data_IF_048019191450
#
_entry.id   IF_048019191450
#
_cell.length_a   1.000
_cell.length_b   1.000
_cell.length_c   1.000
_cell.angle_alpha   90.00
_cell.angle_beta   90.00
_cell.angle_gamma   90.00
#
_symmetry.space_group_name_H-M   'P 1'
#
loop_
_entity.id
_entity.type
_entity.pdbx_description
1 polymer ?
#
# COMPACT_ATOMS: atom_id res chain seq x y z
N UNK A 1 8.02 23.46 -16.53
CA UNK A 1 8.59 22.72 -14.99
C UNK A 1 7.90 23.89 -13.83
N UNK A 2 6.91 23.61 -13.15
CA UNK A 2 6.23 24.08 -12.55
C UNK A 2 7.05 23.31 -10.93
N UNK A 3 7.42 24.50 -9.99
CA UNK A 3 7.73 24.14 -8.43
C UNK A 3 6.43 24.00 -7.90
N UNK A 4 5.99 23.29 -7.79
CA UNK A 4 4.67 22.86 -7.02
C UNK A 4 5.62 22.21 -5.16
N UNK A 5 5.11 23.40 -4.37
CA UNK A 5 5.25 23.30 -2.89
C UNK A 5 5.18 22.20 -2.05
N UNK A 6 6.04 21.40 -1.80
CA UNK A 6 5.92 20.30 -0.85
C UNK A 6 4.26 19.90 -0.23
N UNK A 7 4.37 21.00 0.82
CA UNK A 7 2.81 21.03 1.20
C UNK A 7 1.53 21.28 0.37
N UNK A 8 1.87 21.96 -1.23
CA UNK A 8 0.70 21.57 -1.59
C UNK A 8 0.31 20.43 -2.46
N UNK A 9 1.87 19.65 -2.95
CA UNK A 9 1.54 18.35 -3.06
C UNK A 9 1.40 17.66 -2.35
N UNK A 10 1.34 17.33 -0.54
CA UNK A 10 1.03 16.78 0.15
C UNK A 10 -0.62 17.38 0.37
N UNK A 11 -0.96 18.31 0.45
CA UNK A 11 -2.34 18.36 0.76
C UNK A 11 -3.09 17.92 -0.56
N UNK A 12 -2.99 18.12 -2.06
CA UNK A 12 -3.23 17.16 -3.16
C UNK A 12 -3.67 15.56 -2.95
N UNK A 13 -2.09 15.03 -2.37
CA UNK A 13 -2.16 13.54 -1.93
C UNK A 13 -3.40 13.20 -0.76
N UNK A 14 -3.59 14.02 0.11
CA UNK A 14 -4.41 13.96 1.15
C UNK A 14 -5.52 14.15 0.58
N UNK A 15 -6.22 15.00 -0.32
CA UNK A 15 -7.42 15.34 -0.61
C UNK A 15 -7.96 13.85 -1.89
N UNK A 16 -6.88 13.29 -2.61
CA UNK A 16 -7.26 12.37 -3.48
C UNK A 16 -7.66 10.68 -2.05
N UNK A 17 -6.65 10.85 -1.23
CA UNK A 17 -6.88 9.92 -0.36
C UNK A 17 -8.50 9.79 0.41
N UNK A 18 -8.17 11.08 0.96
CA UNK A 18 -9.78 11.40 1.66
C UNK A 18 -10.91 9.98 1.87
N UNK A 19 -11.43 10.41 0.32
CA UNK A 19 -12.55 9.15 0.06
C UNK A 19 -12.67 7.62 0.70
N UNK A 20 -11.20 7.74 0.77
CA UNK A 20 -10.94 6.18 1.49
C UNK A 20 -10.07 5.96 2.88
N UNK A 21 -9.75 6.79 3.49
CA UNK A 21 -9.37 6.97 4.51
C UNK A 21 -10.49 6.39 5.93
N UNK A 22 -10.09 5.37 6.59
CA UNK A 22 -10.88 4.69 7.76
C UNK A 22 -11.53 3.36 7.03
N UNK A 23 -11.85 3.56 5.59
CA UNK A 23 -12.67 2.33 5.35
C UNK A 23 -12.11 0.84 4.92
N UNK A 24 -12.72 -0.16 5.68
CA UNK A 24 -12.58 -1.06 5.93
C UNK A 24 -12.36 -2.15 4.04
N UNK A 25 -12.72 -1.82 3.11
CA UNK A 25 -12.70 -2.41 1.62
C UNK A 25 -11.23 -1.79 1.24
N UNK A 26 -10.49 -0.51 2.36
CA UNK A 26 -9.46 0.12 1.78
C UNK A 26 -8.58 -0.44 2.98
N UNK A 27 -8.96 -1.44 3.41
CA UNK A 27 -7.68 -2.33 4.82
C UNK A 27 -8.00 -1.22 6.00
N UNK A 28 -8.63 -0.31 6.04
CA UNK A 28 -8.34 0.93 6.85
C UNK A 28 -7.42 1.71 6.38
N UNK A 29 -7.42 2.33 5.56
CA UNK A 29 -5.76 3.22 5.06
C UNK A 29 -6.24 4.12 5.84
N UNK A 30 -5.34 4.50 6.42
CA UNK A 30 -4.15 5.67 7.11
C UNK A 30 -3.35 6.46 6.86
N UNK A 31 -3.40 7.54 6.57
CA UNK A 31 -2.05 8.20 6.72
C UNK A 31 -1.15 7.79 8.15
N UNK A 32 0.46 7.75 8.40
CA UNK A 32 0.91 7.13 8.94
C UNK A 32 0.81 8.41 9.81
N UNK A 33 0.88 8.51 11.30
CA UNK A 33 0.97 9.29 12.15
C UNK A 33 1.77 10.61 11.83
N UNK A 34 3.10 9.90 12.07
CA UNK A 34 4.18 10.89 11.66
C UNK A 34 4.32 11.82 10.48
N UNK A 35 3.44 11.69 9.47
CA UNK A 35 3.46 11.91 7.72
C UNK A 35 2.95 13.64 7.71
N UNK A 36 2.55 14.03 8.46
CA UNK A 36 1.15 15.19 8.08
C UNK A 36 1.52 16.08 9.22
N UNK A 37 2.48 16.16 10.23
CA UNK A 37 2.67 17.10 11.54
C UNK A 37 3.83 17.70 11.57
N UNK A 38 5.05 17.60 10.27
CA UNK A 38 5.89 18.46 10.40
C UNK A 38 6.64 18.32 9.24
N UNK A 39 6.66 19.75 8.34
CA UNK A 39 7.10 19.97 7.04
C UNK A 39 8.28 19.74 6.86
N UNK A 40 8.70 18.65 7.63
CA UNK A 40 10.45 18.12 7.95
C UNK A 40 10.54 16.79 7.49
N UNK A 41 11.19 15.77 6.78
CA UNK A 41 10.93 14.58 6.76
C UNK A 41 12.00 13.91 7.82
N UNK A 42 11.88 14.16 9.03
CA UNK A 42 13.26 13.67 9.86
C UNK A 42 12.53 12.50 10.93
N UNK A 43 11.52 12.18 10.77
CA UNK A 43 11.20 10.96 11.69
C UNK A 43 10.95 9.46 10.91
N UNK A 44 10.90 9.90 9.67
CA UNK A 44 10.34 8.63 8.91
C UNK A 44 12.30 7.97 8.60
N UNK A 45 13.24 9.03 8.36
CA UNK A 45 14.47 8.91 8.12
C UNK A 45 14.60 7.76 9.67
N UNK A 46 14.47 8.01 10.78
CA UNK A 46 15.08 7.62 12.12
C UNK A 46 14.93 5.99 11.96
N UNK A 47 13.50 5.68 11.70
CA UNK A 47 13.21 4.26 11.71
C UNK A 47 13.35 3.17 10.09
N UNK A 48 14.15 4.15 9.35
CA UNK A 48 14.84 3.74 8.16
C UNK A 48 15.78 2.74 7.71
N UNK A 49 16.22 2.36 7.50
CA UNK A 49 17.16 1.69 6.80
C UNK A 49 18.27 2.65 6.59
N UNK A 50 19.88 2.84 6.95
CA UNK A 50 20.76 3.74 6.68
C UNK A 50 20.61 3.86 5.34
N UNK A 51 20.84 3.24 4.34
CA UNK A 51 21.33 3.42 3.41
C UNK A 51 20.08 4.84 2.34
N UNK A 52 18.52 3.90 3.13
CA UNK A 52 17.12 4.67 2.80
C UNK A 52 17.68 6.40 3.08
N UNK A 53 17.87 6.73 4.42
CA UNK A 53 18.00 7.73 5.02
C UNK A 53 19.40 8.71 3.77
N UNK A 54 20.33 7.87 3.65
CA UNK A 54 21.47 8.44 2.41
C UNK A 54 20.51 8.80 1.19
N UNK A 55 19.81 7.73 0.71
CA UNK A 55 19.00 8.03 -0.40
C UNK A 55 18.62 9.91 -0.66
N UNK A 56 17.43 9.71 0.49
CA UNK A 56 16.34 10.77 0.98
C UNK A 56 17.39 12.15 1.35
N UNK A 57 18.43 12.11 2.35
CA UNK A 57 19.45 13.37 1.74
C UNK A 57 19.92 13.98 1.10
N UNK A 58 20.79 12.87 0.25
CA UNK A 58 21.16 13.20 -1.19
C UNK A 58 20.07 13.56 -2.12
N UNK A 59 19.44 13.59 -2.62
CA UNK A 59 18.51 12.91 -3.79
C UNK A 59 17.19 14.19 -2.98
N UNK A 60 16.73 15.02 -2.15
CA UNK A 60 15.77 16.03 -1.66
C UNK A 60 14.36 15.37 -1.56
N UNK A 61 14.00 13.79 -1.85
CA UNK A 61 12.94 13.85 -1.81
C UNK A 61 11.97 13.30 -0.91
N UNK A 62 10.94 13.71 -0.72
CA UNK A 62 9.81 13.74 0.30
C UNK A 62 9.02 12.74 0.31
N UNK A 63 9.50 11.81 1.38
CA UNK A 63 8.42 10.34 0.96
C UNK A 63 7.11 10.63 1.79
N UNK A 64 6.14 9.96 1.32
CA UNK A 64 4.81 9.20 1.74
C UNK A 64 4.19 7.75 1.89
N UNK A 65 4.08 8.07 3.07
CA UNK A 65 3.35 6.49 3.03
C UNK A 65 2.36 5.93 3.44
N UNK A 66 1.13 5.37 3.16
CA UNK A 66 -0.03 5.03 3.67
C UNK A 66 -0.26 3.86 4.02
N UNK A 67 -0.75 3.24 5.23
CA UNK A 67 -0.70 1.82 5.74
C UNK A 67 -2.38 1.51 4.99
N UNK A 68 -1.98 0.33 4.97
CA UNK A 68 -3.61 -0.49 4.68
C UNK A 68 -2.93 -1.60 5.82
N UNK A 69 -4.29 -1.70 6.83
CA UNK A 69 -4.38 -2.49 8.03
C UNK A 69 -5.08 -3.86 7.43
N UNK A 70 -4.97 -5.18 7.52
CA UNK A 70 -5.85 -6.50 6.95
C UNK A 70 -5.15 -7.58 6.74
N UNK A 71 -3.94 -7.31 5.84
CA UNK A 71 -3.19 -8.07 5.05
C UNK A 71 -1.86 -8.16 5.68
N UNK A 72 -0.80 -8.38 4.92
CA UNK A 72 0.90 -8.29 5.55
C UNK A 72 0.79 -6.95 4.38
N UNK A 73 1.54 -6.01 5.28
CA UNK A 73 1.15 -4.64 5.40
C UNK A 73 1.62 -3.88 4.25
N UNK A 74 0.64 -3.47 3.20
CA UNK A 74 0.96 -2.98 1.99
C UNK A 74 0.81 -1.81 1.98
N UNK A 75 1.94 -0.81 2.30
CA UNK A 75 2.27 0.45 2.12
C UNK A 75 2.58 0.44 0.85
N UNK A 76 1.58 2.33 0.22
CA UNK A 76 1.45 2.81 -0.80
C UNK A 76 2.79 4.06 -0.30
N UNK A 77 4.06 3.76 -0.66
CA UNK A 77 4.84 4.64 -1.22
C UNK A 77 5.06 5.31 -2.17
N UNK A 78 5.70 6.50 -2.14
CA UNK A 78 5.59 7.81 -2.68
C UNK A 78 7.24 8.61 -2.52
N UNK A 79 7.81 8.84 -3.26
CA UNK A 79 8.65 9.80 -3.39
C UNK A 79 8.47 11.18 -3.90
N UNK A 80 8.44 12.60 -3.43
CA UNK A 80 8.18 13.67 -4.13
C UNK A 80 9.73 14.53 -4.27
N UNK A 81 10.02 15.20 -5.67
CA UNK A 81 10.73 15.94 -5.72
C UNK A 81 10.17 17.08 -6.39
N UNK A 82 10.59 18.61 -5.67
CA UNK A 82 10.21 20.25 -6.37
C UNK A 82 11.13 19.93 -7.78
N UNK A 83 12.10 20.13 -8.02
CA UNK A 83 12.47 20.00 -9.45
C UNK A 83 11.47 18.89 -10.41
N UNK A 84 11.77 17.50 -9.85
CA UNK A 84 12.14 16.82 -10.55
C UNK A 84 10.60 15.97 -11.00
N UNK A 85 9.63 15.67 -9.80
CA UNK A 85 8.18 15.56 -10.05
C UNK A 85 8.19 14.17 -8.46
N UNK A 86 7.69 13.08 -9.16
CA UNK A 86 7.10 12.25 -8.33
C UNK A 86 7.82 10.92 -8.59
N UNK A 87 8.17 10.17 -7.59
CA UNK A 87 8.80 8.55 -7.76
C UNK A 87 7.67 7.94 -7.12
N UNK A 88 7.18 6.73 -7.93
CA UNK A 88 6.23 5.70 -7.21
C UNK A 88 6.76 4.99 -6.36
N UNK A 89 8.05 5.02 -5.61
CA UNK A 89 9.11 4.85 -4.47
C UNK A 89 10.13 5.28 -4.66
N UNK A 90 10.72 5.52 -3.26
CA UNK A 90 11.85 6.25 -3.26
C UNK A 90 12.91 5.03 -4.06
N UNK A 91 12.67 3.97 -4.23
CA UNK A 91 13.73 3.21 -4.71
C UNK A 91 13.63 3.32 -6.10
N UNK A 92 12.20 3.80 -6.60
CA UNK A 92 12.37 4.26 -8.08
C UNK A 92 13.56 5.19 -8.75
N UNK A 93 14.01 4.54 -9.63
CA UNK A 93 14.70 5.22 -10.31
C UNK A 93 14.42 6.46 -11.50
N UNK A 94 13.13 6.42 -11.73
CA UNK A 94 12.45 7.48 -12.45
C UNK A 94 11.51 8.44 -11.54
N UNK A 95 11.70 9.24 -12.15
CA UNK A 95 10.84 10.21 -11.63
C UNK A 95 9.46 10.84 -12.76
N UNK A 96 8.26 10.71 -12.64
CA UNK A 96 6.87 11.31 -13.21
C UNK A 96 6.78 12.45 -12.86
N UNK A 97 6.24 13.26 -13.79
CA UNK A 97 5.29 14.64 -14.28
C UNK A 97 4.54 14.83 -12.69
N UNK A 98 4.10 15.54 -11.94
CA UNK A 98 3.04 15.79 -10.65
C UNK A 98 1.57 15.34 -10.89
N UNK A 99 1.29 15.50 -12.23
CA UNK A 99 0.11 14.87 -12.38
C UNK A 99 -0.06 13.45 -12.48
N UNK A 100 0.97 12.63 -13.43
CA UNK A 100 0.95 11.53 -13.24
C UNK A 100 0.95 11.04 -12.44
N UNK A 101 2.20 10.88 -10.86
CA UNK A 101 2.55 10.81 -10.18
C UNK A 101 1.22 10.33 -9.39
N UNK A 102 0.23 11.83 -8.67
CA UNK A 102 -1.00 12.01 -8.46
C UNK A 102 -2.12 10.75 -8.97
N UNK A 103 -2.25 10.65 -10.28
CA UNK A 103 -3.04 9.99 -10.95
C UNK A 103 -2.60 8.54 -10.74
N UNK A 104 -1.10 7.71 -10.62
CA UNK A 104 -0.55 6.31 -10.53
C UNK A 104 -0.90 6.32 -9.08
N UNK A 105 -1.06 7.36 -7.69
CA UNK A 105 -0.99 6.89 -6.48
C UNK A 105 -2.52 6.58 -6.58
N UNK A 106 -3.39 7.67 -6.69
CA UNK A 106 -4.81 7.25 -6.93
C UNK A 106 -5.08 5.79 -7.35
N UNK A 107 -4.53 5.70 -8.47
CA UNK A 107 -5.02 4.58 -9.29
C UNK A 107 -4.51 3.68 -8.16
N UNK A 108 -3.16 3.30 -7.69
CA UNK A 108 -2.36 1.97 -6.36
C UNK A 108 -3.43 2.21 -5.48
N UNK A 109 -4.56 3.60 -4.51
CA UNK A 109 -5.33 3.01 -3.70
C UNK A 109 -6.47 2.69 -4.30
N UNK A 110 -7.56 2.80 -5.32
CA UNK A 110 -8.35 2.11 -5.76
C UNK A 110 -7.95 0.68 -6.28
N UNK A 111 -6.95 0.31 -6.60
CA UNK A 111 -6.36 -1.46 -6.16
C UNK A 111 -6.07 -1.92 -5.15
N UNK A 112 -6.13 -1.29 -3.68
CA UNK A 112 -5.96 -2.07 -2.66
C UNK A 112 -6.88 -2.84 -2.44
N UNK A 113 -8.31 -3.18 -2.81
CA UNK A 113 -9.35 -4.07 -2.27
C UNK A 113 -8.66 -5.21 -2.89
N UNK A 114 -8.38 -5.28 -4.18
CA UNK A 114 -7.91 -6.13 -5.79
C UNK A 114 -6.86 -7.16 -4.69
N UNK A 115 -5.93 -6.35 -4.48
CA UNK A 115 -4.35 -6.83 -4.04
C UNK A 115 -4.88 -7.53 -2.63
N UNK A 116 -5.62 -7.00 -1.50
CA UNK A 116 -5.70 -7.38 -0.35
C UNK A 116 -6.87 -8.96 -0.77
N UNK A 117 -7.79 -8.91 -1.15
CA UNK A 117 -8.58 -10.22 -1.33
C UNK A 117 -7.33 -11.66 -2.28
N UNK A 118 -6.34 -11.13 -3.12
CA UNK A 118 -5.23 -11.93 -3.32
C UNK A 118 -4.00 -12.02 -2.47
N UNK A 119 -3.83 -11.25 -1.36
CA UNK A 119 -3.04 -11.66 -0.29
C UNK A 119 -4.20 -12.25 0.83
N UNK A 120 -5.15 -12.31 0.64
CA UNK A 120 -5.66 -13.00 1.36
C UNK A 120 -5.60 -14.88 0.98
N UNK A 121 -6.22 -14.56 -0.45
CA UNK A 121 -6.09 -16.07 -0.94
C UNK A 121 -4.58 -16.48 -0.73
N UNK A 122 -3.56 -15.72 -0.98
CA UNK A 122 -2.25 -16.28 -0.73
C UNK A 122 -2.13 -17.29 0.73
N UNK A 123 -2.27 -16.00 1.25
CA UNK A 123 -2.19 -16.48 2.88
C UNK A 123 -3.05 -17.83 3.40
N UNK A 124 -3.71 -17.67 3.31
CA UNK A 124 -4.62 -19.14 3.15
C UNK A 124 -4.47 -20.06 2.58
N UNK A 125 -3.77 -20.67 1.14
CA UNK A 125 -3.58 -21.37 0.40
C UNK A 125 -1.47 -21.47 0.83
N UNK A 126 -1.04 -20.69 1.88
CA UNK A 126 0.15 -21.32 2.05
C UNK A 126 -0.04 -21.51 3.75
N UNK A 127 -0.07 -20.42 4.63
CA UNK A 127 -0.75 -21.00 5.87
C UNK A 127 -1.96 -22.15 6.62
N UNK A 128 -2.62 -21.97 5.62
CA UNK A 128 -3.79 -22.21 6.14
C UNK A 128 -5.49 -21.14 6.89
N UNK A 129 -6.25 -21.44 6.72
CA UNK A 129 -7.42 -20.02 7.07
C UNK A 129 -7.34 -20.02 8.52
N UNK A 130 -6.88 -21.05 9.20
CA UNK A 130 -6.95 -21.16 11.11
C UNK A 130 -5.38 -20.16 11.36
N UNK A 131 -4.36 -20.15 10.45
CA UNK A 131 -3.40 -18.96 10.93
C UNK A 131 -3.53 -18.41 10.67
N UNK A 132 -4.40 -17.84 9.49
CA UNK A 132 -4.60 -16.66 8.88
C UNK A 132 -5.21 -15.13 10.27
N UNK A 133 -6.40 -16.87 10.21
CA UNK A 133 -7.22 -15.13 11.65
C UNK A 133 -6.67 -15.49 12.71
N UNK A 134 -5.38 -16.40 13.21
CA UNK A 134 -4.43 -16.16 14.37
C UNK A 134 -3.97 -15.34 14.25
N UNK A 135 -3.33 -14.92 12.88
CA UNK A 135 -2.00 -14.00 12.94
C UNK A 135 -2.92 -11.99 12.72
N UNK A 136 -3.80 -12.33 12.05
CA UNK A 136 -4.93 -11.23 11.78
C UNK A 136 -5.41 -10.44 12.92
N UNK A 137 -5.88 -12.02 14.01
CA UNK A 137 -6.28 -11.37 15.17
C UNK A 137 -5.08 -10.77 16.30
N UNK A 138 -3.81 -11.30 16.12
CA UNK A 138 -2.82 -11.01 17.36
C UNK A 138 -2.45 -9.61 16.54
N UNK A 139 -2.50 -9.30 15.23
CA UNK A 139 -1.98 -8.11 15.00
C UNK A 139 -3.51 -6.86 15.07
N UNK A 140 -4.25 -7.13 15.07
CA UNK A 140 -5.55 -6.60 15.16
C UNK A 140 -5.30 -5.41 16.90
N UNK A 141 -4.88 -6.99 17.65
CA UNK A 141 -4.74 -6.72 19.49
C UNK A 141 -3.99 -5.59 20.07
N UNK A 142 -2.34 -5.63 18.63
CA UNK A 142 -1.66 -5.11 18.99
C UNK A 142 -1.64 -3.88 18.98
N UNK A 143 -2.54 -3.15 17.64
CA UNK A 143 -3.30 -2.31 17.59
C UNK A 143 -4.50 -1.73 18.28
N UNK A 144 -4.66 -2.55 18.93
CA UNK A 144 -6.06 -2.11 19.77
C UNK A 144 -7.71 -2.40 19.21
N UNK A 145 -7.05 -2.71 18.22
CA UNK A 145 -8.84 -3.44 17.26
C UNK A 145 -9.49 -4.43 17.29
N UNK A 146 -10.36 -4.87 17.21
CA UNK A 146 -10.89 -6.48 17.13
C UNK A 146 -11.18 -6.76 15.43
N UNK A 147 -10.71 -8.40 15.09
CA UNK A 147 -10.68 -8.90 13.82
C UNK A 147 -11.29 -7.69 12.60
N UNK A 148 -12.49 -8.02 13.12
CA UNK A 148 -13.95 -7.47 12.57
C UNK A 148 -14.06 -6.32 12.04
N UNK A 149 -12.70 -5.18 13.06
CA UNK A 149 -12.61 -3.85 12.57
C UNK A 149 -12.19 -4.21 11.11
N UNK A 150 -10.87 -5.32 10.69
CA UNK A 150 -10.11 -5.06 10.06
C UNK A 150 -10.25 -5.88 8.82
N UNK A 151 -11.23 -7.04 8.75
CA UNK A 151 -11.79 -7.60 7.87
C UNK A 151 -13.16 -6.82 7.45
N UNK A 152 -13.81 -6.80 5.91
CA UNK A 152 -15.01 -7.01 5.24
C UNK A 152 -15.66 -8.44 5.46
N UNK A 153 -16.77 -8.33 5.33
CA UNK A 153 -17.63 -9.54 5.32
C UNK A 153 -17.36 -10.48 4.42
N UNK A 154 -16.86 -9.58 2.95
CA UNK A 154 -16.81 -10.29 1.83
C UNK A 154 -15.25 -11.44 2.47
N UNK A 155 -14.15 -10.43 2.85
CA UNK A 155 -13.56 -10.93 2.87
C UNK A 155 -13.12 -12.13 4.05
N UNK A 156 -13.81 -12.16 4.83
CA UNK A 156 -14.08 -13.76 5.60
C UNK A 156 -15.00 -14.60 5.55
N UNK A 157 -15.78 -14.16 4.46
CA UNK A 157 -16.46 -15.33 3.04
C UNK A 157 -15.25 -15.95 2.50
N UNK A 158 -14.72 -15.02 1.82
CA UNK A 158 -13.34 -15.37 1.23
C UNK A 158 -12.49 -16.03 1.50
N UNK A 159 -12.28 -16.27 3.18
CA UNK A 159 -11.18 -16.60 3.72
C UNK A 159 -11.67 -18.27 4.05
N UNK A 160 -13.32 -17.94 3.99
CA UNK A 160 -13.82 -19.59 4.30
C UNK A 160 -14.02 -20.12 2.77
N UNK A 161 -13.85 -19.61 2.00
CA UNK A 161 -14.21 -20.18 0.54
C UNK A 161 -13.57 -20.88 -0.06
N UNK A 162 -11.60 -20.20 0.39
CA UNK A 162 -10.44 -20.53 -0.18
C UNK A 162 -10.26 -21.65 0.70
N UNK A 163 -10.70 -22.08 2.30
CA UNK A 163 -10.24 -23.45 2.96
C UNK A 163 -11.12 -24.09 2.37
N UNK A 164 -12.54 -24.09 1.74
CA UNK A 164 -13.18 -25.22 1.50
C UNK A 164 -12.48 -25.49 0.19
N UNK A 165 -12.02 -24.82 -1.15
CA UNK A 165 -11.75 -25.28 -2.17
C UNK A 165 -10.34 -24.89 -2.80
N UNK A 166 -9.11 -25.45 -1.74
CA UNK A 166 -8.16 -24.23 -2.19
C UNK A 166 -7.30 -24.67 -4.00
N UNK A 167 -7.71 -25.88 -4.40
CA UNK A 167 -8.14 -25.85 -5.90
C UNK A 167 -8.00 -25.10 -6.91
N UNK A 168 -8.96 -24.86 -6.74
CA UNK A 168 -9.98 -23.45 -7.58
C UNK A 168 -9.25 -22.34 -7.20
N UNK A 169 -9.19 -21.91 -6.05
CA UNK A 169 -8.93 -20.67 -6.10
C UNK A 169 -7.25 -20.78 -6.20
N UNK A 170 -6.60 -21.48 -6.31
CA UNK A 170 -4.75 -21.80 -6.78
C UNK A 170 -5.36 -21.02 -8.24
N UNK A 171 -6.09 -21.96 -9.29
CA UNK A 171 -6.21 -21.00 -10.42
C UNK A 171 -6.52 -20.16 -10.42
N UNK A 172 -7.64 -19.50 -10.02
CA UNK A 172 -7.65 -17.91 -9.66
C UNK A 172 -6.79 -16.80 -9.52
N UNK A 173 -5.97 -17.33 -8.45
CA UNK A 173 -4.47 -16.40 -8.06
C UNK A 173 -3.91 -16.48 -8.95
N UNK A 174 -3.43 -17.28 -9.90
CA UNK A 174 -2.88 -16.86 -11.56
C UNK A 174 -3.39 -15.80 -12.16
N UNK A 175 -4.44 -15.80 -12.26
CA UNK A 175 -5.58 -14.69 -13.09
C UNK A 175 -5.11 -13.32 -12.37
N UNK A 176 -5.65 -13.26 -10.77
CA UNK A 176 -5.29 -12.13 -10.25
C UNK A 176 -3.94 -11.73 -10.75
N UNK A 177 -3.06 -12.66 -10.32
CA UNK A 177 -1.57 -12.20 -10.30
C UNK A 177 -1.11 -11.59 -11.63
N UNK A 178 -1.74 -11.93 -12.93
CA UNK A 178 -1.85 -11.42 -14.05
C UNK A 178 -2.73 -10.03 -14.06
N UNK A 179 -3.62 -9.61 -13.56
CA UNK A 179 -3.94 -8.37 -13.63
C UNK A 179 -3.66 -7.36 -12.75
N UNK A 180 -3.27 -7.63 -11.30
CA UNK A 180 -2.45 -7.27 -10.47
C UNK A 180 -0.92 -6.66 -10.35
N UNK A 181 -0.34 -7.81 -11.00
CA UNK A 181 1.27 -7.15 -11.71
C UNK A 181 1.55 -6.78 -13.12
N UNK A 182 0.46 -7.30 -13.95
CA UNK A 182 0.30 -6.63 -15.24
C UNK A 182 0.02 -5.57 -15.62
N UNK A 183 -0.91 -4.83 -14.07
CA UNK A 183 -1.09 -3.40 -14.11
C UNK A 183 -0.05 -2.19 -13.64
N UNK A 184 0.72 -2.61 -12.78
CA UNK A 184 1.76 -2.17 -12.60
C UNK A 184 3.72 -2.46 -12.40
N UNK A 185 3.36 -3.80 -13.14
CA UNK A 185 4.74 -4.26 -13.63
C UNK A 185 5.53 -3.37 -14.64
N UNK A 186 6.83 -2.77 -14.83
CA UNK A 186 7.19 -2.22 -15.99
C UNK A 186 7.19 -3.33 -17.19
N UNK A 187 6.82 -2.76 -18.40
CA UNK A 187 6.91 -3.64 -19.80
C UNK A 187 7.92 -4.38 -19.12
N UNK A 188 7.74 -5.62 -19.19
CA UNK A 188 9.02 -6.64 -19.42
C UNK A 188 9.67 -7.45 -18.32
N UNK A 189 8.57 -7.34 -17.14
CA UNK A 189 8.83 -8.10 -15.76
C UNK A 189 7.70 -9.20 -16.29
N UNK A 190 8.17 -10.84 -15.78
CA UNK A 190 7.45 -11.62 -15.91
C UNK A 190 6.98 -11.29 -14.25
N UNK A 191 5.75 -11.87 -14.33
CA UNK A 191 5.56 -12.44 -12.35
C UNK A 191 5.84 -13.93 -12.56
N UNK A 192 6.19 -13.98 -11.10
CA UNK A 192 7.12 -15.83 -11.22
C UNK A 192 6.13 -16.33 -10.44
#
# INVERSE_FOLDING_TARGET
MHNLPVEEFGERLLKLAQPYIGKKEYGNLRTTPDSWASPFPLMIVKGLPEYIRNAIKEDYAFPFAYEVLGTSSSQIDLAYHPLFGVRESILSPQYLPVEEGLARFEEKIKFIPTRRKMEIIRSVLREGAGNLKKDLTESAEKKGLALDDLLTGEEIDLITEVEKSPDFWKGELKYLAEDVYGTFLPKGWKVP
#
